data_IF_392047233342
#
_entry.id   IF_392047233342
#
_cell.length_a   1.000
_cell.length_b   1.000
_cell.length_c   1.000
_cell.angle_alpha   90.00
_cell.angle_beta   90.00
_cell.angle_gamma   90.00
#
_symmetry.space_group_name_H-M   'P 1'
#
loop_
_entity.id
_entity.type
_entity.pdbx_description
1 polymer ?
#
# COMPACT_ATOMS: atom_id res chain seq x y z
N UNK A 1 4.06 9.33 -3.45
CA UNK A 1 4.05 10.72 -3.16
C UNK A 1 4.64 11.31 -4.70
N UNK A 2 5.21 10.86 -5.49
CA UNK A 2 5.64 11.58 -6.29
C UNK A 2 4.15 12.29 -7.54
N UNK A 3 3.64 10.53 -7.34
CA UNK A 3 2.20 11.77 -8.36
C UNK A 3 1.77 13.01 -7.53
N UNK A 4 1.36 13.08 -6.42
CA UNK A 4 0.82 13.90 -6.14
C UNK A 4 1.93 15.35 -6.49
N UNK A 5 2.72 15.07 -6.37
CA UNK A 5 3.92 16.49 -6.50
C UNK A 5 3.81 16.66 -8.24
N UNK A 6 3.36 15.91 -8.90
CA UNK A 6 3.47 16.41 -10.04
C UNK A 6 2.18 16.62 -10.46
N UNK A 7 1.13 16.10 -10.03
CA UNK A 7 -0.29 17.07 -10.10
C UNK A 7 -0.54 18.36 -9.56
N UNK A 8 0.32 18.34 -8.26
CA UNK A 8 0.23 19.80 -7.70
C UNK A 8 0.94 20.99 -8.72
N UNK A 9 2.37 20.46 -9.25
CA UNK A 9 2.66 20.91 -10.45
C UNK A 9 1.73 21.50 -11.42
N UNK A 10 1.26 20.84 -11.94
CA UNK A 10 0.12 20.99 -13.24
C UNK A 10 -1.25 21.84 -12.96
N UNK A 11 -1.63 20.79 -12.02
CA UNK A 11 -3.42 21.66 -11.17
C UNK A 11 -3.02 22.96 -10.20
N UNK A 12 -1.97 22.67 -9.38
CA UNK A 12 -1.63 24.00 -8.67
C UNK A 12 -2.54 23.70 -7.31
N UNK A 13 -2.70 22.46 -6.85
CA UNK A 13 -4.10 22.55 -5.51
C UNK A 13 -3.77 23.45 -4.54
N UNK A 14 -4.75 24.20 -3.81
CA UNK A 14 -4.43 24.85 -2.40
C UNK A 14 -4.65 24.28 -1.39
N UNK A 15 -5.14 23.04 -1.71
CA UNK A 15 -5.55 21.99 -0.40
C UNK A 15 -5.45 20.78 -0.89
N UNK A 16 -4.86 19.56 0.18
CA UNK A 16 -4.92 18.26 -0.30
C UNK A 16 -5.82 17.80 1.11
N UNK A 17 -6.70 17.15 0.89
CA UNK A 17 -7.05 16.12 2.06
C UNK A 17 -6.96 14.52 2.03
N UNK A 18 -6.88 13.87 3.10
CA UNK A 18 -6.50 12.36 3.00
C UNK A 18 -7.54 11.74 3.36
N UNK A 19 -8.57 11.20 2.79
CA UNK A 19 -9.83 10.66 3.59
C UNK A 19 -9.26 9.05 3.78
N UNK A 20 -9.14 8.43 4.92
CA UNK A 20 -9.52 7.21 5.38
C UNK A 20 -10.76 6.66 5.45
N UNK A 21 -10.63 5.35 4.90
CA UNK A 21 -12.43 4.92 5.31
C UNK A 21 -12.34 4.03 6.15
N UNK A 22 -13.56 3.93 7.07
CA UNK A 22 -14.13 2.63 7.94
C UNK A 22 -13.97 1.21 7.57
N UNK A 23 -13.51 0.17 7.89
CA UNK A 23 -13.76 -1.30 7.42
C UNK A 23 -12.19 -1.31 6.31
N UNK A 24 -11.27 -0.73 6.22
CA UNK A 24 -9.89 -0.11 5.87
C UNK A 24 -9.16 -1.79 6.01
N UNK A 25 -9.03 -2.54 4.73
CA UNK A 25 -7.93 -4.36 5.06
C UNK A 25 -6.78 -3.64 5.87
N UNK A 26 -6.28 -2.32 5.41
CA UNK A 26 -4.76 -1.46 5.93
C UNK A 26 -4.74 -1.63 7.45
N UNK A 27 -6.56 -1.60 8.16
CA UNK A 27 -6.59 -1.06 10.54
C UNK A 27 -6.51 -3.38 10.11
N UNK A 28 -6.47 -3.94 9.59
CA UNK A 28 -7.13 -5.44 10.16
C UNK A 28 -5.79 -6.58 9.66
N UNK A 29 -5.00 -6.47 8.81
CA UNK A 29 -4.01 -7.03 8.44
C UNK A 29 -2.75 -6.50 8.76
N UNK A 30 -1.59 -7.13 8.77
CA UNK A 30 -0.35 -6.88 8.63
C UNK A 30 0.83 -7.18 7.62
N UNK A 31 1.98 -6.47 7.12
CA UNK A 31 2.57 -7.32 6.05
C UNK A 31 2.60 -8.45 5.95
N UNK A 32 3.16 -9.06 7.14
CA UNK A 32 3.60 -10.77 6.84
C UNK A 32 2.39 -11.73 6.83
N UNK A 33 1.20 -11.26 7.20
CA UNK A 33 0.08 -12.10 7.30
C UNK A 33 -0.94 -11.88 5.62
N UNK A 34 -0.09 -10.96 4.93
CA UNK A 34 -0.37 -10.38 3.39
C UNK A 34 0.45 -11.42 2.68
N UNK A 35 1.68 -11.31 2.74
CA UNK A 35 2.61 -11.98 2.39
C UNK A 35 2.59 -13.21 2.38
N UNK A 36 2.25 -14.24 3.85
CA UNK A 36 1.94 -16.04 3.56
C UNK A 36 0.96 -16.49 2.89
N UNK A 37 -0.34 -15.14 3.08
CA UNK A 37 -1.24 -15.39 1.90
C UNK A 37 -1.07 -15.52 0.34
N UNK A 38 0.45 -14.42 0.45
CA UNK A 38 0.66 -14.61 -1.27
C UNK A 38 1.18 -15.30 -1.64
N UNK A 39 2.10 -16.19 -0.81
CA UNK A 39 3.24 -17.34 -0.98
C UNK A 39 2.69 -18.47 -1.03
N UNK A 40 1.37 -18.41 -0.39
CA UNK A 40 0.45 -20.00 -0.75
C UNK A 40 -0.01 -19.88 -2.00
N UNK A 41 -0.46 -18.62 -2.11
CA UNK A 41 -1.08 -18.98 -3.80
C UNK A 41 -0.25 -18.51 -4.72
N UNK A 42 1.29 -17.86 -4.25
CA UNK A 42 2.35 -17.78 -5.60
C UNK A 42 3.71 -18.69 -5.39
N UNK A 43 3.48 -19.61 -5.22
CA UNK A 43 4.81 -20.10 -4.25
C UNK A 43 6.12 -20.29 -4.85
N UNK A 44 6.18 -20.16 -6.41
CA UNK A 44 7.03 -19.91 -7.12
C UNK A 44 7.70 -18.47 -7.25
N UNK A 45 7.30 -17.98 -6.54
CA UNK A 45 7.42 -16.30 -6.05
C UNK A 45 7.81 -15.88 -4.36
N UNK A 46 7.97 -16.76 -4.11
CA UNK A 46 8.21 -16.14 -2.63
C UNK A 46 9.49 -15.31 -2.52
N UNK A 47 10.42 -15.15 -3.16
CA UNK A 47 11.28 -14.63 -2.74
C UNK A 47 11.39 -12.88 -3.44
N UNK A 48 10.05 -12.88 -4.51
CA UNK A 48 9.78 -11.27 -4.74
C UNK A 48 9.01 -10.97 -3.69
N UNK A 49 7.86 -11.19 -3.23
CA UNK A 49 6.76 -11.52 -2.48
C UNK A 49 7.69 -10.59 -1.06
N UNK A 50 8.63 -11.43 -0.85
CA UNK A 50 9.24 -10.79 0.42
C UNK A 50 10.11 -9.50 0.40
N UNK A 51 10.54 -9.18 -0.82
CA UNK A 51 10.86 -7.52 -1.43
C UNK A 51 9.85 -6.65 -1.27
N UNK A 52 8.42 -6.99 -1.52
CA UNK A 52 7.30 -5.97 -1.76
C UNK A 52 7.22 -5.25 -0.49
N UNK A 53 7.50 -4.16 -0.91
CA UNK A 53 6.55 -2.71 0.22
C UNK A 53 5.08 -2.98 -0.29
N UNK A 54 4.57 -3.02 1.17
CA UNK A 54 2.95 -3.13 1.23
C UNK A 54 2.38 -2.09 1.98
N UNK A 55 2.45 -0.99 1.11
CA UNK A 55 2.31 0.48 2.17
C UNK A 55 0.62 0.40 2.50
N UNK A 56 0.70 0.84 3.62
CA UNK A 56 -0.31 0.69 4.73
C UNK A 56 -0.57 -0.51 5.28
N UNK A 57 0.05 -1.59 5.18
CA UNK A 57 -0.20 -2.84 6.04
C UNK A 57 1.19 -2.82 7.09
N UNK A 58 1.63 -1.70 7.25
CA UNK A 58 3.36 -1.60 7.94
C UNK A 58 3.26 -1.97 9.62
N UNK A 59 2.20 -1.99 10.17
CA UNK A 59 1.76 -1.93 11.41
C UNK A 59 1.90 -3.15 12.13
#
# INVERSE_FOLDING_TARGET
MQNLVFLDHVLQFTDVMIMHHTDCSAELFKNDDVREILKERAPAHNSAIDELGLPGFDK
#
